data_IF_830167736069
#
_entry.id   IF_830167736069
#
_cell.length_a   1.000
_cell.length_b   1.000
_cell.length_c   1.000
_cell.angle_alpha   90.00
_cell.angle_beta   90.00
_cell.angle_gamma   90.00
#
_symmetry.space_group_name_H-M   'P 1'
#
loop_
_entity.id
_entity.type
_entity.pdbx_description
1 polymer ?
#
# COMPACT_ATOMS: atom_id res chain seq x y z
N UNK A 1 -12.52 3.96 -15.51
CA UNK A 1 -13.00 4.22 -14.18
C UNK A 1 -12.17 4.94 -13.52
N UNK A 2 -12.67 6.57 -13.09
CA UNK A 2 -12.05 7.81 -12.55
C UNK A 2 -12.69 7.44 -10.98
N UNK A 3 -11.34 8.54 -10.02
CA UNK A 3 -11.64 7.61 -8.79
C UNK A 3 -13.23 7.87 -8.06
N UNK A 4 -13.88 9.41 -9.09
CA UNK A 4 -15.35 9.52 -8.61
C UNK A 4 -16.30 8.43 -8.54
N UNK A 5 -16.18 7.26 -9.65
CA UNK A 5 -16.76 6.43 -9.71
C UNK A 5 -16.55 5.07 -8.84
N UNK A 6 -14.75 5.04 -8.37
CA UNK A 6 -14.85 4.64 -6.93
C UNK A 6 -15.15 4.94 -5.80
N UNK A 7 -15.47 5.83 -5.39
CA UNK A 7 -16.51 6.44 -4.55
C UNK A 7 -17.52 6.31 -4.40
N UNK A 8 -18.20 6.08 -5.62
CA UNK A 8 -19.52 5.45 -5.91
C UNK A 8 -19.84 4.18 -4.82
N UNK A 9 -18.89 3.34 -5.06
CA UNK A 9 -19.04 1.83 -5.06
C UNK A 9 -18.71 2.10 -3.51
N UNK A 10 -18.17 2.76 -2.68
CA UNK A 10 -18.34 2.75 -0.93
C UNK A 10 -19.59 2.66 -0.59
N UNK A 11 -19.53 2.16 0.77
CA UNK A 11 -20.52 2.44 1.70
C UNK A 11 -20.74 4.09 2.61
N UNK A 12 -21.45 4.24 3.00
CA UNK A 12 -21.44 5.63 3.46
C UNK A 12 -20.45 5.32 4.40
N UNK A 13 -20.44 4.68 5.05
CA UNK A 13 -19.40 4.40 6.74
C UNK A 13 -17.91 5.01 5.89
N UNK A 14 -17.32 4.27 4.51
CA UNK A 14 -16.26 4.26 3.98
C UNK A 14 -16.43 5.70 3.67
N UNK A 15 -17.00 5.98 2.41
CA UNK A 15 -17.07 7.66 2.52
C UNK A 15 -16.61 8.54 3.51
N UNK A 16 -17.26 8.60 4.36
CA UNK A 16 -16.64 9.68 6.02
C UNK A 16 -14.81 9.81 5.98
N UNK A 17 -14.32 8.80 5.61
CA UNK A 17 -12.86 8.02 5.95
C UNK A 17 -11.81 8.25 4.45
N UNK A 18 -12.86 8.34 3.62
CA UNK A 18 -12.24 8.32 2.57
C UNK A 18 -11.27 9.77 2.03
N UNK A 19 -9.95 10.26 1.87
CA UNK A 19 -9.84 11.28 1.66
C UNK A 19 -10.37 12.16 0.89
N UNK A 20 -10.48 13.41 0.84
CA UNK A 20 -11.33 14.11 -0.07
C UNK A 20 -10.59 14.67 -1.52
N UNK A 21 -8.54 14.34 -1.51
CA UNK A 21 -7.98 14.32 -2.70
C UNK A 21 -6.78 13.40 -2.42
N UNK A 22 -6.70 12.49 -3.54
CA UNK A 22 -5.83 11.57 -3.70
C UNK A 22 -4.52 12.41 -5.09
N UNK A 23 -2.87 11.91 -4.69
CA UNK A 23 -2.28 12.09 -5.79
C UNK A 23 -1.79 10.57 -6.20
N UNK A 24 -1.55 10.28 -7.18
CA UNK A 24 -0.86 9.16 -8.27
C UNK A 24 0.30 9.70 -8.76
N UNK A 25 1.02 8.36 -8.66
CA UNK A 25 2.49 8.53 -9.03
C UNK A 25 1.94 6.81 -10.10
N UNK A 26 2.18 6.79 -11.30
CA UNK A 26 1.99 5.84 -12.21
C UNK A 26 0.88 5.07 -13.07
N UNK A 27 0.40 3.62 -12.59
CA UNK A 27 -0.76 3.18 -13.72
C UNK A 27 -2.15 3.16 -12.61
N UNK A 28 -3.08 4.44 -12.82
CA UNK A 28 -4.20 4.13 -12.25
C UNK A 28 -4.68 3.68 -12.39
N UNK A 29 -4.74 2.86 -13.67
CA UNK A 29 -5.95 1.36 -14.28
C UNK A 29 -5.49 0.10 -12.64
N UNK A 30 -4.80 0.05 -12.30
CA UNK A 30 -4.36 -1.04 -11.24
C UNK A 30 -5.51 -0.52 -10.09
N UNK A 31 -5.79 0.56 -10.13
CA UNK A 31 -7.35 0.53 -8.77
C UNK A 31 -8.47 -0.20 -9.39
N UNK A 32 -8.98 -0.52 -10.81
CA UNK A 32 -10.30 -0.59 -11.06
C UNK A 32 -9.98 -2.50 -12.24
N UNK A 33 -9.24 -2.57 -12.46
CA UNK A 33 -8.86 -3.48 -13.19
C UNK A 33 -9.01 -4.77 -12.27
N UNK A 34 -8.62 -4.96 -10.91
CA UNK A 34 -8.24 -6.55 -10.56
C UNK A 34 -8.79 -6.20 -9.18
N UNK A 35 -8.80 -7.36 -8.70
CA UNK A 35 -8.98 -7.36 -7.42
C UNK A 35 -7.53 -7.16 -5.96
N UNK A 36 -7.82 -6.22 -5.70
CA UNK A 36 -6.13 -6.12 -4.21
C UNK A 36 -6.76 -6.22 -3.14
N UNK A 37 -5.36 -6.94 -2.59
CA UNK A 37 -4.87 -7.50 -1.07
C UNK A 37 -4.15 -6.47 -0.70
N UNK A 38 -4.44 -5.51 0.70
CA UNK A 38 -3.51 -5.35 1.55
C UNK A 38 -2.03 -6.51 2.40
N UNK A 39 -1.32 -6.27 2.37
CA UNK A 39 -0.27 -7.15 2.95
C UNK A 39 0.53 -6.30 3.99
N UNK A 40 0.30 -6.23 5.02
CA UNK A 40 0.78 -5.32 6.02
C UNK A 40 1.45 -6.17 7.48
N UNK A 41 2.16 -5.31 8.23
CA UNK A 41 2.75 -6.09 9.29
C UNK A 41 3.75 -5.44 9.89
N UNK A 42 4.61 -5.63 11.26
CA UNK A 42 5.80 -5.13 11.95
C UNK A 42 6.68 -4.63 10.53
N UNK A 43 7.17 -3.19 10.91
CA UNK A 43 8.29 -2.99 10.75
C UNK A 43 9.94 -3.26 11.27
N UNK A 44 9.66 -4.10 12.57
CA UNK A 44 10.42 -4.75 13.19
C UNK A 44 10.26 -6.33 12.78
N UNK A 45 10.45 -6.62 11.54
CA UNK A 45 9.19 -8.64 11.60
C UNK A 45 10.59 -9.15 11.47
N UNK A 46 10.19 -10.66 11.99
CA UNK A 46 11.09 -11.79 12.34
C UNK A 46 10.59 -12.34 11.06
N UNK A 47 12.34 -13.15 10.57
CA UNK A 47 12.46 -14.20 9.55
C UNK A 47 11.20 -15.07 9.57
N UNK A 48 10.49 -15.31 9.86
CA UNK A 48 9.30 -15.86 10.43
C UNK A 48 8.44 -15.14 9.42
N UNK A 49 8.19 -14.51 9.57
CA UNK A 49 7.18 -12.81 9.40
C UNK A 49 7.66 -12.52 7.74
N UNK A 50 8.63 -12.32 7.66
CA UNK A 50 9.32 -11.62 6.52
C UNK A 50 8.88 -12.86 5.60
N UNK A 51 9.13 -14.48 5.97
CA UNK A 51 9.29 -15.56 4.90
C UNK A 51 7.53 -15.61 4.70
N UNK A 52 6.64 -15.41 5.55
CA UNK A 52 4.47 -15.55 5.53
C UNK A 52 4.84 -14.74 4.39
N UNK A 53 5.16 -13.23 4.32
CA UNK A 53 4.81 -12.17 3.38
C UNK A 53 5.11 -12.36 2.13
N UNK A 54 5.85 -13.21 1.79
CA UNK A 54 7.02 -13.53 0.86
C UNK A 54 5.77 -14.67 0.11
N UNK A 55 5.24 -15.42 0.99
CA UNK A 55 4.71 -16.97 0.36
C UNK A 55 3.11 -16.06 0.13
N UNK A 56 2.78 -14.93 1.14
CA UNK A 56 1.29 -14.57 0.72
C UNK A 56 1.64 -13.77 -0.63
N UNK A 57 2.61 -12.74 -1.00
CA UNK A 57 2.38 -12.06 -2.08
C UNK A 57 2.73 -12.60 -3.23
N UNK A 58 3.71 -13.69 -3.24
CA UNK A 58 3.96 -14.95 -4.38
C UNK A 58 2.45 -15.59 -4.74
N UNK A 59 1.66 -15.59 -3.36
CA UNK A 59 0.18 -16.62 -3.82
C UNK A 59 -0.88 -15.60 -4.56
N UNK A 60 -0.60 -14.68 -3.53
CA UNK A 60 -1.76 -13.19 -4.40
C UNK A 60 -1.19 -12.88 -6.11
N UNK A 61 -0.23 -12.93 -6.40
CA UNK A 61 0.23 -12.67 -7.64
C UNK A 61 0.31 -13.99 -8.43
N UNK A 62 0.21 -15.01 -8.38
CA UNK A 62 -0.17 -16.40 -9.37
C UNK A 62 -1.47 -16.75 -9.67
N UNK A 63 -2.62 -15.73 -8.47
CA UNK A 63 -4.04 -15.85 -8.44
C UNK A 63 -4.51 -14.61 -9.27
N UNK A 64 -3.30 -13.24 -9.98
CA UNK A 64 -3.76 -12.20 -10.84
C UNK A 64 -4.48 -10.92 -9.74
N UNK A 65 -4.11 -10.96 -8.25
CA UNK A 65 -4.59 -10.25 -7.48
C UNK A 65 -2.96 -9.34 -7.45
N UNK A 66 -3.70 -8.08 -7.40
CA UNK A 66 -2.61 -7.09 -6.52
C UNK A 66 -2.34 -6.69 -5.10
N UNK A 67 -0.87 -6.69 -5.35
CA UNK A 67 -0.35 -6.44 -3.78
C UNK A 67 -0.10 -5.05 -3.26
N UNK A 68 -1.13 -4.81 -2.10
CA UNK A 68 -1.04 -3.37 -2.13
C UNK A 68 -0.43 -3.46 -0.66
N UNK A 69 0.30 -2.54 -0.24
CA UNK A 69 1.34 -2.20 0.97
C UNK A 69 1.81 -0.32 1.02
N UNK A 70 2.05 -0.42 2.38
CA UNK A 70 2.69 0.96 3.11
C UNK A 70 3.93 1.15 2.24
N UNK A 71 4.77 0.21 1.89
CA UNK A 71 6.47 0.97 1.61
C UNK A 71 6.98 0.86 2.83
N UNK A 72 6.49 0.59 4.28
CA UNK A 72 7.26 0.51 5.38
C UNK A 72 8.38 -0.24 5.61
N UNK A 73 9.27 -0.48 6.04
CA UNK A 73 10.15 -1.28 6.38
C UNK A 73 9.87 -2.88 7.18
N UNK A 74 10.22 -4.22 6.48
CA UNK A 74 10.07 -5.37 6.84
C UNK A 74 8.54 -5.72 6.26
N UNK A 75 7.85 -6.25 6.62
CA UNK A 75 6.45 -6.97 5.72
C UNK A 75 6.22 -6.03 4.50
N UNK A 76 6.43 -4.84 4.71
CA UNK A 76 5.60 -3.88 3.41
C UNK A 76 6.63 -4.11 2.41
N UNK A 77 7.75 -3.54 2.86
CA UNK A 77 8.99 -4.08 1.58
C UNK A 77 9.29 -5.31 0.98
N UNK A 78 8.87 -6.56 1.59
CA UNK A 78 9.00 -7.94 1.30
C UNK A 78 8.06 -7.82 0.14
N UNK A 79 6.93 -7.52 1.13
CA UNK A 79 5.39 -7.55 -0.23
C UNK A 79 5.43 -6.97 -1.15
N UNK A 80 5.83 -6.19 -1.51
CA UNK A 80 6.11 -5.06 -2.64
C UNK A 80 7.35 -6.22 -3.66
N UNK A 81 7.91 -5.98 -3.11
CA UNK A 81 9.56 -6.42 -3.63
C UNK A 81 9.10 -7.99 -4.23
N UNK A 82 8.59 -9.21 -3.66
CA UNK A 82 7.98 -10.29 -4.02
C UNK A 82 6.91 -10.10 -4.90
N UNK A 83 5.90 -9.11 -4.69
CA UNK A 83 5.13 -8.78 -6.25
C UNK A 83 5.93 -8.73 -7.33
N UNK A 84 6.71 -7.81 -7.36
CA UNK A 84 7.61 -6.67 -8.65
C UNK A 84 8.33 -8.25 -8.89
N UNK A 85 8.93 -9.11 -8.11
CA UNK A 85 9.83 -10.21 -8.00
C UNK A 85 9.16 -11.73 -9.34
N UNK A 86 8.39 -11.55 -8.78
CA UNK A 86 6.68 -12.29 -9.40
C UNK A 86 6.49 -12.39 -10.53
N UNK A 87 6.86 -10.90 -11.11
CA UNK A 87 6.00 -10.63 -12.42
C UNK A 87 4.45 -10.12 -12.32
N UNK A 88 4.72 -9.86 -10.94
CA UNK A 88 3.32 -9.39 -10.72
C UNK A 88 3.19 -7.82 -10.43
N UNK A 89 1.68 -7.03 -10.29
CA UNK A 89 1.43 -5.84 -9.54
C UNK A 89 1.64 -5.28 -8.26
N UNK A 90 2.11 -3.88 -8.01
CA UNK A 90 1.65 -3.61 -6.41
C UNK A 90 1.23 -2.26 -6.30
N UNK A 91 0.86 -1.63 -5.38
CA UNK A 91 0.16 -0.54 -5.52
C UNK A 91 0.52 -0.33 -3.58
N UNK A 92 1.65 0.85 -3.76
CA UNK A 92 2.08 1.34 -2.80
C UNK A 92 1.59 2.64 -2.12
N UNK A 93 0.58 2.41 -0.66
CA UNK A 93 -0.02 4.04 -0.25
C UNK A 93 1.21 4.24 0.48
N UNK A 94 1.08 5.53 0.79
CA UNK A 94 2.39 6.06 1.12
C UNK A 94 1.92 7.41 2.55
N UNK A 95 2.59 6.88 3.63
CA UNK A 95 2.35 8.09 4.54
C UNK A 95 3.37 9.42 4.35
N UNK A 96 3.55 10.02 3.54
CA UNK A 96 4.24 11.33 2.77
C UNK A 96 4.15 11.59 1.40
N UNK A 97 4.37 12.48 1.26
CA UNK A 97 3.72 13.31 -0.39
C UNK A 97 4.97 12.17 -1.38
N UNK A 98 4.57 12.02 -2.94
CA UNK A 98 4.78 11.55 -3.70
C UNK A 98 5.91 11.52 -3.81
N UNK A 99 7.09 12.43 -3.80
CA UNK A 99 8.69 12.89 -3.85
C UNK A 99 9.22 12.71 -2.67
N UNK A 100 8.38 12.04 -1.93
CA UNK A 100 9.60 12.02 -0.71
C UNK A 100 9.21 10.78 0.03
N UNK A 101 10.36 9.41 -0.42
CA UNK A 101 10.18 8.46 0.19
C UNK A 101 10.98 8.37 1.41
N UNK A 102 9.90 7.25 2.11
CA UNK A 102 9.78 7.36 3.40
C UNK A 102 9.78 5.67 3.76
N UNK A 103 10.71 4.88 4.34
CA UNK A 103 12.13 5.06 4.76
C UNK A 103 12.71 5.28 3.57
N UNK A 104 13.40 6.05 3.84
CA UNK A 104 14.95 6.87 2.66
C UNK A 104 15.23 5.41 1.91
N UNK A 105 15.57 4.31 2.55
CA UNK A 105 15.84 2.99 2.04
C UNK A 105 15.40 2.41 0.86
N UNK A 106 14.18 2.75 0.92
CA UNK A 106 12.85 2.59 -0.47
C UNK A 106 13.17 3.28 -1.49
N UNK A 107 14.02 4.12 -1.34
CA UNK A 107 13.96 5.61 -2.29
C UNK A 107 13.67 5.01 -3.75
N UNK A 108 14.95 3.54 -3.98
CA UNK A 108 14.73 3.18 -5.17
C UNK A 108 13.05 2.06 -6.09
N UNK A 109 12.86 1.51 -4.56
CA UNK A 109 11.59 0.76 -4.85
C UNK A 109 10.51 2.04 -5.16
N UNK A 110 10.36 2.87 -4.40
CA UNK A 110 8.96 4.30 -4.76
C UNK A 110 9.43 4.36 -6.26
N UNK A 111 10.81 4.50 -6.91
CA UNK A 111 10.55 4.94 -8.06
C UNK A 111 10.34 3.99 -9.29
N UNK A 112 10.71 2.60 -9.16
CA UNK A 112 10.13 1.54 -9.67
C UNK A 112 8.89 1.25 -9.91
N UNK A 113 8.20 1.54 -8.49
CA UNK A 113 6.84 1.51 -8.14
C UNK A 113 6.12 2.86 -9.45
N UNK A 114 6.50 3.57 -8.94
CA UNK A 114 5.64 5.14 -9.77
C UNK A 114 6.24 4.49 -11.20
N UNK A 115 6.97 4.23 -11.48
CA UNK A 115 7.49 3.83 -12.79
C UNK A 115 6.37 2.86 -13.79
N UNK A 116 6.57 1.65 -13.07
CA UNK A 116 6.08 0.60 -13.65
C UNK A 116 4.13 0.07 -12.99
N UNK A 117 4.08 0.44 -11.51
CA UNK A 117 3.29 0.05 -10.92
C UNK A 117 2.65 1.48 -10.83
N UNK A 118 2.02 1.31 -9.42
CA UNK A 118 1.39 2.75 -8.83
C UNK A 118 1.78 2.81 -7.18
N UNK A 119 1.66 4.27 -7.11
CA UNK A 119 1.70 4.56 -5.84
C UNK A 119 0.77 6.12 -5.44
N UNK A 120 0.15 5.42 -4.41
CA UNK A 120 -0.80 6.84 -4.01
C UNK A 120 -0.09 7.52 -2.58
N UNK A 121 -0.70 8.68 -2.61
CA UNK A 121 -0.95 9.76 -1.63
C UNK A 121 -1.79 10.61 -1.51
N UNK A 122 -2.55 10.49 -0.32
CA UNK A 122 -3.11 12.05 0.29
C UNK A 122 -2.48 12.73 0.79
N UNK A 123 -1.50 12.68 0.93
CA UNK A 123 -0.29 14.19 1.02
C UNK A 123 0.16 14.72 0.12
N UNK A 124 -0.43 16.06 -0.41
CA UNK A 124 0.40 16.71 -0.86
C UNK A 124 2.02 17.00 -1.12
N UNK A 125 2.50 17.71 -2.28
CA UNK A 125 4.05 18.18 -1.96
C UNK A 125 4.04 19.35 -0.69
N UNK A 126 5.40 19.13 -0.28
CA UNK A 126 5.32 19.83 0.92
C UNK A 126 4.74 19.72 2.13
N UNK A 127 3.75 18.70 1.91
CA UNK A 127 3.22 17.75 3.63
C UNK A 127 3.94 17.81 4.40
N UNK A 128 3.87 17.85 5.47
CA UNK A 128 5.38 17.88 6.39
C UNK A 128 4.73 15.70 6.98
N UNK A 129 5.87 15.42 6.79
CA UNK A 129 5.77 13.95 7.27
C UNK A 129 5.81 13.86 9.09
N UNK A 130 4.86 13.20 9.23
CA UNK A 130 4.71 12.63 11.09
C UNK A 130 4.21 11.32 11.44
N UNK A 131 4.08 11.08 12.72
CA UNK A 131 3.86 9.73 13.12
C UNK A 131 2.54 9.68 12.96
N UNK A 132 1.49 10.61 12.69
CA UNK A 132 0.29 10.35 12.74
C UNK A 132 -0.46 10.32 11.24
N UNK A 133 0.64 10.78 10.12
CA UNK A 133 0.27 10.20 8.71
C UNK A 133 -0.09 8.67 8.72
N UNK A 134 0.61 7.99 9.35
CA UNK A 134 0.63 6.51 8.73
C UNK A 134 -0.25 5.94 9.67
N UNK A 135 -0.99 6.20 10.42
CA UNK A 135 -2.53 5.53 10.83
C UNK A 135 -3.52 6.18 10.00
N UNK A 136 -3.36 7.21 9.19
CA UNK A 136 -4.36 7.85 8.45
C UNK A 136 -4.16 6.74 7.34
N UNK A 137 -2.82 7.27 6.95
CA UNK A 137 -2.30 6.71 5.80
C UNK A 137 -3.11 4.33 5.53
N UNK A 138 -3.33 4.31 6.38
CA UNK A 138 -3.33 2.49 6.51
C UNK A 138 -5.00 2.51 6.41
N UNK A 139 -5.86 3.83 6.95
CA UNK A 139 -7.04 4.19 6.64
C UNK A 139 -7.41 3.92 5.12
N UNK A 140 -6.76 4.96 4.44
CA UNK A 140 -6.93 4.95 2.60
C UNK A 140 -6.11 3.21 2.38
N UNK A 141 -5.31 3.07 2.84
CA UNK A 141 -4.84 1.47 2.30
C UNK A 141 -6.26 0.29 2.24
N UNK A 142 -6.75 0.82 3.31
CA UNK A 142 -8.04 -0.07 3.56
C UNK A 142 -9.04 -0.06 2.47
N UNK A 143 -9.03 1.14 2.50
CA UNK A 143 -10.69 1.52 1.97
C UNK A 143 -10.08 1.12 0.19
N UNK A 144 -9.06 1.11 -0.29
CA UNK A 144 -8.71 0.53 -1.68
C UNK A 144 -8.83 -0.29 -1.54
N UNK A 145 -8.39 -1.99 -0.96
CA UNK A 145 -8.12 -2.86 -0.85
C UNK A 145 -9.44 -3.54 -0.40
N UNK A 146 -9.83 -5.15 -1.73
CA UNK A 146 -10.52 -5.68 -1.18
C UNK A 146 -10.64 -6.84 0.16
N UNK A 147 -9.29 -6.65 0.73
CA UNK A 147 -9.20 -7.43 2.11
C UNK A 147 -7.88 -7.61 2.44
N UNK A 148 -7.35 -7.11 3.48
CA UNK A 148 -6.31 -6.80 4.79
C UNK A 148 -5.56 -8.53 5.10
N UNK A 149 -4.44 -8.77 4.98
CA UNK A 149 -4.04 -9.51 5.69
C UNK A 149 -2.43 -8.79 6.40
N UNK A 150 -2.58 -9.24 7.60
CA UNK A 150 -1.79 -8.76 8.61
C UNK A 150 -0.63 -10.12 9.01
N UNK A 151 0.53 -9.84 8.68
CA UNK A 151 1.49 -10.88 8.80
C UNK A 151 2.07 -10.76 10.27
N UNK A 152 2.09 -9.64 11.23
CA UNK A 152 2.92 -9.97 11.64
C UNK A 152 2.52 -8.33 12.55
N UNK A 153 1.53 -8.36 13.92
CA UNK A 153 1.44 -7.18 14.49
C UNK A 153 1.76 -7.81 16.08
N UNK A 154 2.47 -5.78 16.67
CA UNK A 154 3.14 -5.85 18.02
C UNK A 154 1.78 -5.14 18.66
N UNK A 155 1.58 -5.30 19.62
CA UNK A 155 1.00 -4.02 20.89
C UNK A 155 1.48 -2.67 20.40
N UNK A 156 2.34 -2.51 20.18
CA UNK A 156 2.26 -0.94 19.52
C UNK A 156 2.75 -0.74 18.13
N UNK A 157 2.00 -1.51 17.40
CA UNK A 157 2.06 -1.26 16.04
C UNK A 157 0.78 -0.69 15.25
N UNK A 158 0.91 0.65 14.73
CA UNK A 158 -0.58 0.92 14.19
C UNK A 158 -0.79 0.04 12.85
N UNK A 159 -0.85 -1.60 13.00
CA UNK A 159 -1.74 -2.16 11.98
C UNK A 159 -2.79 -2.95 12.89
N UNK A 160 -2.98 -2.29 13.94
CA UNK A 160 -4.44 -2.42 14.68
C UNK A 160 -4.94 -1.60 14.14
#
# INVERSE_FOLDING_TARGET
MGIETYFQLLTDAEKKHFPEKLFFGGDEDLLYEKRRVSVVGSRASSKEGLQRAKIISKTLVKHDIIVVSGLAKGIDTMAHQTAIDSGGKTIAVLGTPLNVPYPKENATLLEKIKKEHLAISQFPEGFPTQPKNFPIRNRTMALISDATIIIEATDKSGTR
#
